data_IF_936899594188
#
_entry.id   IF_936899594188
#
_cell.length_a   1.000
_cell.length_b   1.000
_cell.length_c   1.000
_cell.angle_alpha   90.00
_cell.angle_beta   90.00
_cell.angle_gamma   90.00
#
_symmetry.space_group_name_H-M   'P 1'
#
loop_
_entity.id
_entity.type
_entity.pdbx_description
1 polymer ?
#
# COMPACT_ATOMS: atom_id res chain seq x y z
N UNK A 1 26.93 -4.51 14.54
CA UNK A 1 25.11 -4.97 13.78
C UNK A 1 25.13 -5.05 12.22
N UNK A 2 25.34 -6.63 11.94
CA UNK A 2 25.40 -6.51 10.54
C UNK A 2 24.39 -6.63 9.71
N UNK A 3 24.96 -5.53 8.68
CA UNK A 3 24.20 -4.90 7.41
C UNK A 3 24.55 -6.38 6.34
N UNK A 4 23.88 -6.81 5.68
CA UNK A 4 24.43 -7.84 4.51
C UNK A 4 23.72 -6.57 2.94
N UNK A 5 24.18 -6.71 1.91
CA UNK A 5 23.52 -6.44 0.51
C UNK A 5 24.38 -7.75 -0.28
N UNK A 6 23.07 -7.62 -0.62
CA UNK A 6 22.26 -8.54 -1.46
C UNK A 6 22.12 -8.41 -3.33
N UNK A 7 22.28 -9.05 -4.07
CA UNK A 7 22.38 -8.52 -5.82
C UNK A 7 22.08 -9.90 -6.23
N UNK A 8 20.63 -10.12 -6.62
CA UNK A 8 20.17 -11.90 -7.17
C UNK A 8 19.38 -11.63 -8.18
N UNK A 9 19.53 -12.73 -8.86
CA UNK A 9 18.87 -13.01 -10.12
C UNK A 9 18.64 -14.31 -10.81
N UNK A 10 17.32 -14.65 -10.68
CA UNK A 10 16.63 -16.07 -11.19
C UNK A 10 16.83 -17.12 -10.17
N UNK A 11 17.14 -16.23 -9.25
CA UNK A 11 16.94 -17.10 -7.97
C UNK A 11 16.13 -16.92 -6.84
N UNK A 12 16.15 -17.71 -5.38
CA UNK A 12 15.25 -18.11 -4.44
C UNK A 12 16.12 -17.51 -3.19
N UNK A 13 15.88 -16.26 -2.59
CA UNK A 13 16.59 -15.96 -1.57
C UNK A 13 15.84 -16.48 -0.25
N UNK A 14 16.29 -16.36 0.70
CA UNK A 14 15.81 -16.79 2.12
C UNK A 14 16.75 -16.60 3.17
N UNK A 15 16.16 -15.60 4.05
CA UNK A 15 17.26 -15.05 5.17
C UNK A 15 16.19 -14.34 5.96
N UNK A 16 17.33 -14.77 7.24
CA UNK A 16 17.13 -14.13 8.75
C UNK A 16 18.30 -13.31 9.32
N UNK A 17 17.81 -12.08 9.18
CA UNK A 17 19.15 -11.00 9.62
C UNK A 17 19.02 -9.79 10.01
N UNK A 18 19.29 -9.10 10.81
CA UNK A 18 19.50 -7.67 11.92
C UNK A 18 18.45 -6.95 11.02
N UNK A 19 19.65 -6.56 9.36
CA UNK A 19 19.45 -5.76 8.53
C UNK A 19 20.06 -6.03 6.88
N UNK A 20 19.29 -5.81 5.82
CA UNK A 20 19.46 -6.25 4.55
C UNK A 20 19.05 -5.00 3.79
N UNK A 21 19.69 -5.07 2.99
CA UNK A 21 19.33 -4.10 1.33
C UNK A 21 19.95 -5.25 0.18
N UNK A 22 18.28 -5.33 -0.17
CA UNK A 22 18.37 -6.50 -1.47
C UNK A 22 17.75 -5.80 -2.84
N UNK A 23 18.52 -5.77 -3.78
CA UNK A 23 18.26 -5.88 -5.56
C UNK A 23 18.33 -6.92 -5.93
N UNK A 24 17.00 -7.91 -6.47
CA UNK A 24 17.15 -8.27 -7.08
C UNK A 24 15.15 -8.54 -8.53
N UNK A 25 15.77 -9.60 -9.61
CA UNK A 25 15.28 -9.80 -10.75
C UNK A 25 15.12 -11.13 -10.45
N UNK A 26 13.52 -11.50 -11.41
CA UNK A 26 13.07 -12.48 -11.59
C UNK A 26 13.09 -13.38 -10.52
N UNK A 27 13.26 -12.82 -9.42
CA UNK A 27 13.71 -13.85 -8.22
C UNK A 27 12.00 -14.09 -6.92
N UNK A 28 12.57 -15.19 -6.08
CA UNK A 28 11.55 -15.24 -5.08
C UNK A 28 12.55 -14.77 -3.89
N UNK A 29 11.84 -13.91 -2.93
CA UNK A 29 12.42 -13.48 -1.73
C UNK A 29 12.00 -13.44 -0.90
N UNK A 30 12.28 -14.26 0.09
CA UNK A 30 11.58 -14.69 1.63
C UNK A 30 12.69 -14.48 2.48
N UNK A 31 12.12 -13.89 4.14
CA UNK A 31 12.98 -13.66 4.84
C UNK A 31 12.38 -12.69 6.05
N UNK A 32 12.85 -12.94 7.52
CA UNK A 32 12.30 -12.61 8.44
C UNK A 32 13.76 -11.30 9.03
N UNK A 33 13.19 -10.39 9.78
CA UNK A 33 14.60 -9.33 9.94
C UNK A 33 13.70 -8.46 10.54
N UNK A 34 14.79 -7.59 10.96
CA UNK A 34 14.44 -6.03 11.65
C UNK A 34 13.89 -4.50 10.48
N UNK A 35 15.22 -4.41 10.05
CA UNK A 35 15.17 -3.77 8.58
C UNK A 35 15.50 -3.83 7.01
N UNK A 36 14.87 -4.05 6.51
CA UNK A 36 15.20 -4.55 5.18
C UNK A 36 14.30 -3.59 4.35
N UNK A 37 15.53 -2.87 3.39
CA UNK A 37 15.44 -2.24 1.96
C UNK A 37 15.80 -3.03 0.95
N UNK A 38 14.30 -2.98 -0.42
CA UNK A 38 14.19 -4.15 -1.23
C UNK A 38 13.67 -3.02 -2.43
N UNK A 39 14.64 -3.37 -3.73
CA UNK A 39 14.69 -2.80 -4.57
C UNK A 39 14.52 -4.03 -5.70
N UNK A 40 13.39 -4.19 -6.77
CA UNK A 40 12.94 -5.72 -7.40
C UNK A 40 12.20 -5.16 -8.43
N UNK A 41 11.99 -6.52 -9.60
CA UNK A 41 11.33 -6.38 -10.39
C UNK A 41 11.40 -7.61 -11.21
N UNK A 42 10.04 -7.71 -11.47
CA UNK A 42 9.51 -9.61 -11.56
C UNK A 42 9.63 -10.10 -10.74
N UNK A 43 9.29 -10.20 -9.20
CA UNK A 43 9.86 -10.49 -8.23
C UNK A 43 8.64 -11.13 -7.35
N UNK A 44 8.70 -12.23 -6.63
CA UNK A 44 7.79 -12.82 -5.16
C UNK A 44 8.36 -12.03 -3.79
N UNK A 45 7.78 -11.19 -3.41
CA UNK A 45 8.51 -10.82 -1.63
C UNK A 45 7.54 -11.07 -0.63
N UNK A 46 8.18 -12.15 0.22
CA UNK A 46 7.76 -12.19 1.26
C UNK A 46 7.81 -12.29 2.69
N UNK A 47 7.64 -11.02 3.43
CA UNK A 47 8.92 -10.90 4.84
C UNK A 47 7.67 -10.47 5.79
N UNK A 48 8.07 -10.71 7.05
CA UNK A 48 7.86 -10.22 8.32
C UNK A 48 9.08 -9.30 9.00
N UNK A 49 8.92 -8.23 9.36
CA UNK A 49 9.89 -7.21 9.58
C UNK A 49 9.48 -6.45 10.66
N UNK A 50 10.16 -5.74 11.27
CA UNK A 50 9.83 -4.66 12.01
C UNK A 50 9.94 -3.67 11.08
N UNK A 51 10.86 -3.38 10.41
CA UNK A 51 10.49 -2.17 9.02
C UNK A 51 10.71 -2.48 8.01
N UNK A 52 10.27 -2.49 7.28
CA UNK A 52 10.86 -2.53 5.51
C UNK A 52 10.31 -1.37 4.37
N UNK A 53 11.15 -0.91 3.74
CA UNK A 53 11.71 -0.24 2.27
C UNK A 53 11.55 -0.71 1.11
N UNK A 54 10.24 -0.90 0.54
CA UNK A 54 9.94 -1.25 -0.85
C UNK A 54 10.06 -0.79 -1.69
N UNK A 55 10.72 -0.92 -2.89
CA UNK A 55 10.59 -0.14 -4.22
C UNK A 55 10.72 -1.56 -5.66
N UNK A 56 9.74 -1.45 -6.04
CA UNK A 56 9.30 -2.42 -6.98
C UNK A 56 8.48 -2.29 -8.32
N UNK A 57 8.23 -3.26 -9.14
CA UNK A 57 7.89 -3.12 -10.48
C UNK A 57 7.38 -4.74 -11.03
N UNK A 58 6.34 -4.88 -11.45
CA UNK A 58 5.96 -6.34 -11.26
C UNK A 58 6.19 -7.28 -10.48
N UNK A 59 5.94 -6.79 -9.47
CA UNK A 59 5.75 -7.79 -8.28
C UNK A 59 4.95 -7.74 -7.20
N UNK A 60 4.89 -9.35 -6.65
CA UNK A 60 3.92 -9.14 -5.70
C UNK A 60 4.87 -9.39 -4.46
N UNK A 61 4.31 -8.56 -3.18
CA UNK A 61 4.50 -8.28 -2.20
C UNK A 61 3.74 -8.35 -1.05
N UNK A 62 3.94 -9.32 -0.21
CA UNK A 62 3.39 -9.98 0.89
C UNK A 62 4.14 -10.01 1.59
N UNK A 63 3.51 -9.34 3.17
CA UNK A 63 4.08 -9.53 4.75
C UNK A 63 3.58 -8.88 5.81
N UNK A 64 4.40 -8.44 6.61
CA UNK A 64 3.82 -8.63 8.17
C UNK A 64 4.76 -7.33 8.65
N UNK A 65 4.50 -6.44 9.25
CA UNK A 65 5.44 -6.27 10.09
C UNK A 65 5.06 -4.27 10.95
N UNK A 66 5.78 -3.63 11.69
CA UNK A 66 5.35 -2.25 12.37
C UNK A 66 5.01 -1.26 11.08
N UNK A 67 6.22 -0.65 10.51
CA UNK A 67 6.14 -0.30 9.49
C UNK A 67 6.17 -0.42 7.95
N UNK A 68 5.67 -0.22 6.93
CA UNK A 68 6.08 -0.54 5.66
C UNK A 68 6.45 0.99 4.53
N UNK A 69 7.08 1.26 4.09
CA UNK A 69 7.06 2.02 2.82
C UNK A 69 7.18 1.58 1.67
N UNK A 70 6.49 2.16 0.69
CA UNK A 70 5.90 1.06 -0.66
C UNK A 70 6.01 1.74 -1.71
N UNK A 71 7.19 2.06 -2.30
CA UNK A 71 6.69 2.53 -4.01
C UNK A 71 6.63 1.61 -5.06
N UNK A 72 5.34 1.57 -5.71
CA UNK A 72 5.20 0.52 -6.36
C UNK A 72 4.91 0.52 -8.03
N UNK A 73 4.90 -0.19 -8.90
CA UNK A 73 4.20 0.15 -10.43
C UNK A 73 4.18 -1.38 -10.87
N UNK A 74 2.51 -1.39 -11.14
CA UNK A 74 2.13 -2.72 -11.65
C UNK A 74 2.49 -4.38 -11.07
N UNK A 75 1.88 -3.65 -9.91
CA UNK A 75 2.09 -5.15 -8.35
C UNK A 75 0.70 -5.40 -7.50
N UNK A 76 0.88 -6.06 -7.17
CA UNK A 76 -0.09 -6.81 -5.96
C UNK A 76 0.43 -6.72 -4.54
N UNK A 77 0.33 -5.53 -3.73
CA UNK A 77 0.73 -5.60 -2.04
C UNK A 77 -0.57 -6.29 -1.35
N UNK A 78 -0.33 -6.98 -0.66
CA UNK A 78 -1.08 -7.74 0.41
C UNK A 78 -0.39 -7.65 1.66
N UNK A 79 -0.48 -6.66 2.60
CA UNK A 79 0.06 -6.52 3.98
C UNK A 79 -0.75 -6.32 5.19
N UNK A 80 -0.37 -6.35 6.52
CA UNK A 80 -0.86 -6.38 7.75
C UNK A 80 0.60 -5.10 8.57
N UNK A 81 0.06 -3.78 8.88
CA UNK A 81 1.19 -2.88 9.87
C UNK A 81 0.92 -2.51 10.98
N UNK A 82 1.22 -1.51 11.74
CA UNK A 82 0.98 -0.72 11.95
C UNK A 82 1.09 0.57 11.41
N UNK A 83 1.74 0.81 10.58
CA UNK A 83 1.48 2.19 10.07
C UNK A 83 2.25 1.79 8.48
N UNK A 84 1.50 1.67 7.43
CA UNK A 84 1.50 1.91 6.21
C UNK A 84 1.75 3.34 5.15
N UNK A 85 2.66 3.57 4.16
CA UNK A 85 2.77 4.71 3.71
C UNK A 85 2.70 3.71 2.08
N UNK A 86 2.13 3.89 1.19
CA UNK A 86 2.25 3.14 -0.22
C UNK A 86 2.11 4.56 -0.97
N UNK A 87 3.20 4.16 -2.07
CA UNK A 87 2.73 4.79 -3.06
C UNK A 87 2.60 4.00 -4.38
N UNK A 88 2.08 4.24 -5.25
CA UNK A 88 1.22 3.15 -6.73
C UNK A 88 0.61 3.62 -7.82
N UNK A 89 1.09 2.89 -8.57
CA UNK A 89 0.86 3.16 -10.11
C UNK A 89 0.19 1.58 -10.73
N UNK A 90 -1.05 1.61 -11.08
CA UNK A 90 -1.11 0.42 -11.79
C UNK A 90 -1.30 -1.06 -11.01
N UNK A 91 -2.13 -0.93 -9.61
CA UNK A 91 -1.93 -1.60 -8.67
C UNK A 91 -2.60 -1.93 -8.06
N UNK A 92 -2.87 -3.43 -7.63
CA UNK A 92 -4.14 -3.57 -6.42
C UNK A 92 -3.60 -3.73 -5.36
N UNK A 93 -3.79 -3.04 -4.11
CA UNK A 93 -3.40 -3.29 -2.61
C UNK A 93 -4.39 -3.63 -1.44
N UNK A 94 -4.21 -4.66 -0.74
CA UNK A 94 -4.88 -5.28 0.22
C UNK A 94 -4.37 -5.26 1.56
N UNK A 95 -4.81 -4.83 2.67
CA UNK A 95 -4.62 -4.73 3.98
C UNK A 95 -4.87 -4.59 4.87
N UNK A 96 -4.65 -4.09 5.99
CA UNK A 96 -4.74 -3.93 7.32
C UNK A 96 -3.87 -3.38 8.00
N UNK A 97 -4.31 -2.02 8.31
CA UNK A 97 -3.27 -0.93 9.69
C UNK A 97 -4.22 -0.42 10.12
N UNK A 98 -3.17 0.19 11.39
CA UNK A 98 -3.98 1.08 12.60
C UNK A 98 -3.61 2.53 11.48
N UNK A 99 -2.69 2.78 10.61
CA UNK A 99 -2.34 4.06 10.31
C UNK A 99 -2.35 3.80 8.39
N UNK A 100 -3.11 3.86 7.57
CA UNK A 100 -2.35 3.93 6.25
C UNK A 100 -2.43 5.59 5.65
N UNK A 101 -1.40 5.68 4.65
CA UNK A 101 -0.95 6.93 3.98
C UNK A 101 -0.86 6.38 2.68
N UNK A 102 -1.91 6.91 1.61
CA UNK A 102 -1.92 6.34 0.16
C UNK A 102 -1.83 7.25 -0.44
N UNK A 103 -0.82 7.10 -1.96
CA UNK A 103 -1.40 7.98 -3.05
C UNK A 103 -0.69 7.13 -4.19
N UNK A 104 -2.03 7.15 -4.94
CA UNK A 104 -2.12 6.25 -6.10
C UNK A 104 -2.93 6.18 -7.26
N UNK A 105 -2.41 5.65 -8.32
CA UNK A 105 -3.44 6.16 -9.62
C UNK A 105 -3.38 4.71 -10.58
N UNK A 106 -4.55 4.85 -10.78
CA UNK A 106 -5.28 3.48 -11.68
C UNK A 106 -4.72 1.79 -10.68
N UNK A 107 -5.28 2.52 -9.61
CA UNK A 107 -5.57 1.15 -8.48
C UNK A 107 -6.61 0.80 -8.10
N UNK A 108 -7.04 -0.40 -7.45
CA UNK A 108 -7.73 -1.07 -6.44
C UNK A 108 -7.04 -1.28 -5.41
N UNK A 109 -7.87 -0.06 -4.32
CA UNK A 109 -7.65 -0.53 -2.95
C UNK A 109 -8.68 -0.91 -1.97
N UNK A 110 -8.70 -2.08 -1.34
CA UNK A 110 -9.04 -2.86 -0.57
C UNK A 110 -8.46 -2.78 0.90
N UNK A 111 -9.22 -1.90 1.87
CA UNK A 111 -8.35 -2.21 3.43
C UNK A 111 -9.41 -1.80 4.53
N UNK A 112 -8.38 -1.92 5.60
CA UNK A 112 -9.12 -1.76 6.53
C UNK A 112 -8.42 -1.23 7.92
N UNK A 113 -8.97 -0.10 8.47
CA UNK A 113 -7.55 0.84 9.75
C UNK A 113 -8.30 1.38 10.33
N UNK A 114 -7.52 1.61 11.32
CA UNK A 114 -8.70 3.31 12.27
C UNK A 114 -8.03 4.18 11.53
N UNK A 115 -6.96 4.64 11.26
CA UNK A 115 -7.41 6.34 10.43
C UNK A 115 -6.46 6.12 8.49
N UNK A 116 -7.54 6.09 7.90
CA UNK A 116 -6.37 6.45 6.32
C UNK A 116 -6.60 7.95 6.10
N UNK A 117 -5.65 8.08 5.41
CA UNK A 117 -4.95 9.80 4.74
C UNK A 117 -4.75 9.07 2.77
N UNK A 118 -5.75 9.22 2.18
CA UNK A 118 -5.99 8.77 0.85
C UNK A 118 -6.27 10.33 -0.66
N UNK A 119 -4.83 9.99 -1.55
CA UNK A 119 -4.63 10.63 -2.44
C UNK A 119 -5.18 9.46 -3.44
N UNK A 120 -5.65 9.42 -4.35
CA UNK A 120 -5.76 8.96 -6.00
C UNK A 120 -6.77 9.58 -6.90
N UNK A 121 -6.01 8.80 -8.09
CA UNK A 121 -6.66 9.59 -9.29
C UNK A 121 -6.89 8.27 -10.47
N UNK A 122 -8.20 7.65 -10.46
CA UNK A 122 -8.84 6.70 -11.79
C UNK A 122 -8.87 5.37 -10.80
N UNK A 123 -9.04 5.23 -9.63
CA UNK A 123 -8.84 4.30 -8.58
C UNK A 123 -10.46 3.47 -8.13
N UNK A 124 -10.67 2.86 -7.98
CA UNK A 124 -11.25 1.99 -6.78
C UNK A 124 -10.97 1.73 -5.53
N UNK A 125 -11.69 2.33 -4.64
CA UNK A 125 -11.55 2.43 -2.69
C UNK A 125 -12.20 1.68 -2.00
N UNK A 126 -12.42 0.87 -1.90
CA UNK A 126 -13.05 -0.33 -0.70
C UNK A 126 -12.62 0.08 0.57
N UNK A 127 -12.95 0.24 2.41
CA UNK A 127 -12.68 -0.10 3.48
C UNK A 127 -13.30 0.68 4.25
N UNK A 128 -13.54 0.05 5.63
CA UNK A 128 -14.02 0.08 6.42
C UNK A 128 -12.77 1.18 7.49
N UNK A 129 -13.21 2.15 8.52
CA UNK A 129 -12.21 2.68 9.29
C UNK A 129 -13.13 3.10 10.40
N UNK A 130 -12.10 4.05 11.32
CA UNK A 130 -12.66 5.28 12.38
C UNK A 130 -12.59 6.38 11.15
N UNK A 131 -11.55 6.72 10.89
CA UNK A 131 -11.26 8.01 10.85
C UNK A 131 -10.77 7.83 9.04
N UNK A 132 -11.20 8.92 7.81
CA UNK A 132 -10.86 8.98 6.45
C UNK A 132 -10.69 10.27 6.36
N UNK A 133 -9.24 10.59 5.97
CA UNK A 133 -9.53 11.82 4.79
C UNK A 133 -8.94 11.57 3.23
N UNK A 134 -9.87 11.86 2.30
CA UNK A 134 -9.86 11.37 1.15
C UNK A 134 -9.59 12.69 -0.06
N UNK A 135 -9.18 12.27 -0.56
CA UNK A 135 -9.02 13.39 -2.02
C UNK A 135 -8.77 12.88 -3.57
N UNK A 136 -10.05 12.93 -3.98
CA UNK A 136 -9.71 11.92 -5.38
C UNK A 136 -10.24 12.14 -6.43
N UNK A 137 -10.10 12.01 -7.89
CA UNK A 137 -10.49 12.48 -8.82
C UNK A 137 -10.52 11.02 -9.75
N UNK A 138 -11.50 11.23 -10.64
CA UNK A 138 -12.03 9.90 -11.30
C UNK A 138 -12.20 8.46 -10.88
N UNK A 139 -12.78 8.59 -9.55
CA UNK A 139 -12.68 7.40 -8.86
C UNK A 139 -14.08 6.68 -7.97
N UNK A 140 -14.19 5.57 -7.76
CA UNK A 140 -15.16 5.01 -6.84
C UNK A 140 -14.97 4.61 -5.21
N UNK A 141 -15.66 5.37 -4.71
CA UNK A 141 -15.10 5.18 -2.51
C UNK A 141 -16.24 4.38 -2.71
N UNK A 142 -16.40 3.16 -2.13
CA UNK A 142 -17.25 2.49 -1.01
C UNK A 142 -16.88 2.44 0.20
N UNK A 143 -17.24 2.62 1.64
CA UNK A 143 -16.75 3.02 2.64
C UNK A 143 -17.91 2.75 3.78
N UNK A 144 -17.25 2.15 5.22
CA UNK A 144 -17.73 2.51 6.24
C UNK A 144 -17.15 3.30 7.57
N UNK A 145 -17.31 4.31 7.99
CA UNK A 145 -16.30 4.63 9.09
C UNK A 145 -17.46 5.40 9.84
N UNK A 146 -16.23 6.04 10.94
CA UNK A 146 -17.27 6.77 11.87
C UNK A 146 -17.27 8.40 11.27
N UNK A 147 -16.32 8.50 10.83
CA UNK A 147 -16.15 9.97 10.75
C UNK A 147 -14.82 10.14 9.24
N UNK A 148 -15.81 10.79 8.09
CA UNK A 148 -15.25 11.26 6.78
C UNK A 148 -14.99 12.24 6.61
N UNK A 149 -13.78 12.98 6.20
CA UNK A 149 -13.66 13.96 4.88
C UNK A 149 -13.42 13.83 3.81
N UNK A 150 -14.70 14.25 2.48
CA UNK A 150 -14.09 13.74 1.55
C UNK A 150 -14.18 14.90 0.31
N UNK A 151 -13.08 14.93 -0.32
CA UNK A 151 -13.52 15.84 -1.22
C UNK A 151 -12.94 15.29 -3.15
N UNK A 152 -13.34 15.43 -4.03
CA UNK A 152 -13.59 14.88 -4.86
C UNK A 152 -14.46 15.06 -5.99
N UNK A 153 -13.89 15.03 -7.24
CA UNK A 153 -14.05 15.10 -8.92
C UNK A 153 -14.27 14.39 -9.90
N UNK A 154 -15.63 14.12 -10.16
CA UNK A 154 -15.78 12.77 -11.05
C UNK A 154 -15.98 11.67 -10.38
N UNK A 155 -16.31 11.21 -9.24
CA UNK A 155 -16.44 10.34 -8.08
C UNK A 155 -17.70 9.81 -7.60
N UNK A 156 -17.95 8.71 -7.80
CA UNK A 156 -19.00 7.87 -7.40
C UNK A 156 -18.32 7.87 -5.92
N UNK A 157 -19.40 8.04 -4.67
CA UNK A 157 -19.17 7.87 -3.08
C UNK A 157 -20.39 7.15 -2.97
N UNK A 158 -20.39 5.52 -2.11
CA UNK A 158 -21.29 4.84 -1.59
C UNK A 158 -20.70 4.60 -0.26
N UNK A 159 -21.13 4.91 0.78
CA UNK A 159 -20.63 4.40 1.97
C UNK A 159 -21.72 4.88 3.34
N UNK A 160 -21.55 4.49 4.53
CA UNK A 160 -21.95 5.13 5.70
C UNK A 160 -21.01 5.79 6.58
N UNK A 161 -20.81 6.36 7.28
CA UNK A 161 -20.57 6.97 8.79
C UNK A 161 -21.33 8.18 9.27
N UNK A 162 -21.11 8.24 10.79
CA UNK A 162 -21.59 9.40 11.76
C UNK A 162 -21.67 10.53 10.99
N UNK A 163 -20.41 11.02 10.99
CA UNK A 163 -19.84 12.41 10.94
C UNK A 163 -19.39 12.29 9.31
N UNK A 164 -19.93 13.40 8.11
CA UNK A 164 -20.02 13.21 6.37
C UNK A 164 -19.12 14.74 6.39
N UNK A 165 -18.11 15.01 5.71
CA UNK A 165 -17.92 16.74 5.32
C UNK A 165 -17.40 16.16 3.83
N UNK A 166 -18.63 16.07 2.92
CA UNK A 166 -18.02 16.03 1.64
C UNK A 166 -18.29 17.37 0.78
N UNK A 167 -17.11 17.35 -0.65
CA UNK A 167 -17.34 18.39 -1.27
C UNK A 167 -17.05 17.38 -2.50
N UNK A 168 -18.03 17.32 -3.42
CA UNK A 168 -17.78 16.81 -4.76
C UNK A 168 -18.12 17.79 -5.65
N UNK A 169 -17.20 18.05 -6.73
CA UNK A 169 -17.71 18.51 -8.36
C UNK A 169 -17.45 17.75 -9.85
N UNK A 170 -18.60 17.70 -10.09
CA UNK A 170 -18.81 16.88 -11.48
C UNK A 170 -18.23 18.06 -12.60
N UNK A 171 -17.51 17.00 -13.27
CA UNK A 171 -17.13 17.83 -14.34
C UNK A 171 -17.97 17.67 -15.66
N UNK A 172 -18.99 18.53 -15.76
CA UNK A 172 -19.83 18.42 -16.52
C UNK A 172 -18.78 19.33 -17.64
N UNK A 173 -18.24 18.19 -18.86
CA UNK A 173 -17.81 18.49 -20.17
C UNK A 173 -17.85 17.44 -21.06
#
# INVERSE_FOLDING_TARGET
MALFIINCVGTKVNRSTIADIIKCVGTNVNGYGLVHIINCVGTNVNRSTIADIIKCVGTNVNGYGLVHIINCVGTNVNRSAIADIIKCVVTNVNGYALVHIINCVGANVNRSAIADIIKCVGTNVNGYGLVHIINCVGTNVNRSTIADIIKCVGTNVNGYALVHIIKLRWNER
#
